data_IF_791810755022
#
_entry.id   IF_791810755022
#
_cell.length_a   1.000
_cell.length_b   1.000
_cell.length_c   1.000
_cell.angle_alpha   90.00
_cell.angle_beta   90.00
_cell.angle_gamma   90.00
#
_symmetry.space_group_name_H-M   'P 1'
#
loop_
_entity.id
_entity.type
_entity.pdbx_description
1 polymer ?
#
# COMPACT_ATOMS: atom_id res chain seq x y z
N UNK A 1 -5.73 18.08 -12.42
CA UNK A 1 -6.09 17.24 -12.50
C UNK A 1 -5.05 16.05 -12.63
N UNK A 2 -4.89 15.07 -11.79
CA UNK A 2 -4.15 13.85 -12.28
C UNK A 2 -4.72 12.67 -12.94
N UNK A 3 -4.62 12.92 -14.33
CA UNK A 3 -5.07 11.58 -14.96
C UNK A 3 -3.68 11.25 -15.60
N UNK A 4 -3.58 10.19 -15.16
CA UNK A 4 -2.93 9.12 -15.75
C UNK A 4 -3.76 8.03 -16.29
N UNK A 5 -3.92 7.66 -17.66
CA UNK A 5 -4.78 7.04 -18.15
C UNK A 5 -4.24 5.85 -18.07
N UNK A 6 -3.19 5.49 -17.33
CA UNK A 6 -2.09 4.05 -17.80
C UNK A 6 -2.81 2.96 -16.36
N UNK A 7 -3.52 2.30 -16.80
CA UNK A 7 -4.07 1.04 -15.79
C UNK A 7 -2.61 0.78 -15.20
N UNK A 8 -2.25 -0.10 -14.30
CA UNK A 8 -1.38 -0.93 -13.74
C UNK A 8 -1.77 -2.12 -12.95
N UNK A 9 -1.11 -3.01 -13.26
CA UNK A 9 -1.45 -4.45 -12.52
C UNK A 9 -1.25 -4.46 -10.57
N UNK A 10 -2.80 -5.44 -10.31
CA UNK A 10 -2.72 -5.35 -9.17
C UNK A 10 -1.12 -5.34 -8.14
N UNK A 11 -0.16 -6.54 -8.72
CA UNK A 11 1.44 -6.47 -8.64
C UNK A 11 1.86 -4.77 -8.89
N UNK A 12 2.03 -4.26 -10.14
CA UNK A 12 2.62 -3.12 -9.70
C UNK A 12 2.23 -2.04 -8.70
N UNK A 13 0.55 -2.12 -8.39
CA UNK A 13 0.03 -1.35 -7.68
C UNK A 13 0.71 -1.31 -6.14
N UNK A 14 0.49 -2.91 -5.71
CA UNK A 14 1.39 -3.07 -4.35
C UNK A 14 3.13 -2.60 -4.33
N UNK A 15 3.42 -2.83 -5.19
CA UNK A 15 5.08 -2.42 -5.01
C UNK A 15 5.40 -0.61 -5.66
N UNK A 16 3.98 0.10 -5.62
CA UNK A 16 4.16 1.12 -5.56
C UNK A 16 3.52 1.75 -4.52
N UNK A 17 2.56 1.04 -3.85
CA UNK A 17 2.15 1.31 -2.70
C UNK A 17 3.55 1.13 -1.37
N UNK A 18 4.17 0.40 -1.72
CA UNK A 18 5.46 0.26 -1.12
C UNK A 18 6.72 0.75 -1.17
N UNK A 19 7.06 1.25 -1.96
CA UNK A 19 7.79 2.68 -2.49
C UNK A 19 7.50 3.81 -2.11
N UNK A 20 6.23 4.15 -1.63
CA UNK A 20 5.48 5.15 -1.34
C UNK A 20 5.54 5.22 0.55
N UNK A 21 5.43 4.17 1.14
CA UNK A 21 5.62 3.94 2.66
C UNK A 21 7.30 4.01 2.77
N UNK A 22 7.93 3.49 1.77
CA UNK A 22 9.26 3.37 2.23
C UNK A 22 9.72 4.74 2.26
N UNK A 23 9.48 5.55 1.07
CA UNK A 23 9.85 7.25 1.39
C UNK A 23 9.86 8.28 2.50
N UNK A 24 8.25 7.23 2.77
CA UNK A 24 7.45 8.12 3.63
C UNK A 24 8.34 7.56 5.20
N UNK A 25 9.06 6.60 5.46
CA UNK A 25 9.43 6.27 6.71
C UNK A 25 10.64 6.93 6.52
N UNK A 26 11.66 6.95 5.01
CA UNK A 26 13.16 7.61 4.99
C UNK A 26 12.90 9.10 5.47
N UNK A 27 11.92 9.30 5.44
CA UNK A 27 11.61 11.22 5.62
C UNK A 27 11.30 11.27 7.40
N UNK A 28 10.91 10.73 7.85
CA UNK A 28 10.28 11.02 8.65
C UNK A 28 10.77 10.17 10.32
N UNK A 29 11.30 8.85 9.81
CA UNK A 29 11.87 8.14 10.64
C UNK A 29 10.76 7.00 11.86
N UNK A 30 9.78 7.21 11.56
CA UNK A 30 8.63 6.75 12.65
C UNK A 30 8.54 4.80 11.93
N UNK A 31 9.07 4.42 13.13
CA UNK A 31 9.52 3.34 13.46
C UNK A 31 8.12 2.55 12.89
N UNK A 32 6.98 3.05 13.38
CA UNK A 32 5.50 2.09 13.39
C UNK A 32 5.31 1.63 11.59
N UNK A 33 6.17 2.38 10.90
CA UNK A 33 6.13 1.91 9.09
C UNK A 33 7.20 0.84 9.22
N UNK A 34 8.09 0.14 10.08
CA UNK A 34 8.95 -0.68 9.84
C UNK A 34 8.59 -1.77 10.04
N UNK A 35 7.26 -1.90 11.13
CA UNK A 35 6.49 -3.66 11.12
C UNK A 35 5.94 -3.69 9.54
N UNK A 36 5.12 -2.47 9.01
CA UNK A 36 4.56 -2.52 7.55
C UNK A 36 5.42 -3.16 6.36
N UNK A 37 6.80 -1.99 6.06
CA UNK A 37 7.57 -2.74 5.55
C UNK A 37 8.40 -4.18 5.42
N UNK A 38 8.86 -4.63 6.20
CA UNK A 38 9.17 -5.61 6.96
C UNK A 38 8.34 -7.04 6.21
N UNK A 39 7.15 -6.54 6.77
CA UNK A 39 6.21 -7.85 6.36
C UNK A 39 5.76 -7.38 4.91
N UNK A 40 5.54 -6.71 4.15
CA UNK A 40 5.06 -6.61 2.78
C UNK A 40 6.14 -6.47 1.83
N UNK A 41 7.34 -6.44 2.32
CA UNK A 41 9.09 -6.36 1.49
C UNK A 41 9.01 -8.20 1.08
N UNK A 42 9.20 -8.09 -0.29
CA UNK A 42 9.35 -9.52 -0.78
C UNK A 42 10.54 -10.03 -0.62
N UNK A 43 10.21 -11.11 0.01
CA UNK A 43 11.72 -11.97 0.79
C UNK A 43 12.12 -12.85 -0.57
N UNK A 44 11.46 -13.11 -1.77
CA UNK A 44 11.63 -13.76 -2.95
C UNK A 44 10.90 -12.71 -4.21
N UNK A 45 11.26 -12.84 -5.10
CA UNK A 45 10.95 -11.60 -6.32
C UNK A 45 9.25 -12.07 -6.35
N UNK A 46 8.51 -13.13 -5.86
CA UNK A 46 7.02 -13.14 -6.05
C UNK A 46 6.07 -13.45 -4.48
N UNK A 47 6.95 -13.48 -3.50
CA UNK A 47 6.44 -13.55 -1.99
C UNK A 47 6.71 -12.78 -1.19
N UNK A 48 5.73 -12.06 -0.25
CA UNK A 48 6.23 -11.11 0.46
C UNK A 48 6.67 -12.23 2.13
N UNK A 49 7.48 -10.71 2.40
CA UNK A 49 7.92 -11.33 3.81
C UNK A 49 6.70 -12.27 4.71
N UNK A 50 5.84 -11.58 4.88
CA UNK A 50 4.79 -12.28 5.10
C UNK A 50 3.41 -12.53 4.15
N UNK A 51 2.99 -13.65 3.57
CA UNK A 51 2.18 -13.69 2.76
C UNK A 51 0.77 -12.96 2.99
N UNK A 52 0.36 -12.77 4.12
CA UNK A 52 -0.91 -12.02 4.36
C UNK A 52 -1.15 -10.77 3.83
N UNK A 53 0.18 -10.05 4.02
CA UNK A 53 -0.18 -8.65 3.32
C UNK A 53 -0.21 -9.11 1.74
N UNK A 54 -0.26 -9.79 1.36
CA UNK A 54 -0.84 -9.83 -0.32
C UNK A 54 -2.21 -9.80 -0.24
N UNK A 55 -2.94 -10.52 0.64
CA UNK A 55 -4.36 -10.74 0.58
C UNK A 55 -4.89 -9.71 0.79
N UNK A 56 -4.05 -8.63 2.64
CA UNK A 56 -4.76 -7.40 2.40
C UNK A 56 -4.56 -6.23 1.67
N UNK A 57 -4.18 -6.40 0.83
CA UNK A 57 -4.10 -5.60 -0.74
C UNK A 57 -4.87 -5.54 -1.75
N UNK A 58 -5.41 -7.08 -1.93
CA UNK A 58 -6.18 -7.72 -2.77
C UNK A 58 -7.47 -7.05 -2.48
N UNK A 59 -8.04 -7.32 -1.30
CA UNK A 59 -9.06 -7.22 -0.53
C UNK A 59 -9.34 -5.38 -0.24
N UNK A 60 -7.95 -4.73 -0.08
CA UNK A 60 -8.16 -3.21 -0.50
C UNK A 60 -8.52 -2.87 -2.22
N UNK A 61 -7.74 -3.59 -2.69
CA UNK A 61 -8.38 -3.01 -3.95
C UNK A 61 -9.77 -3.52 -4.57
N UNK A 62 -10.18 -4.56 -3.82
CA UNK A 62 -11.75 -5.02 -4.54
C UNK A 62 -12.48 -4.22 -3.45
N UNK A 63 -12.14 -3.45 -2.06
CA UNK A 63 -13.18 -2.25 -1.57
C UNK A 63 -13.05 -0.88 -2.49
N UNK A 64 -11.96 -0.78 -2.90
CA UNK A 64 -11.88 0.26 -3.87
C UNK A 64 -12.57 -0.07 -5.28
N UNK A 65 -12.43 -1.06 -5.88
CA UNK A 65 -14.32 -1.52 -7.28
C UNK A 65 -15.33 -1.51 -6.42
N UNK A 66 -15.71 -1.49 -5.37
CA UNK A 66 -17.03 -2.01 -5.09
C UNK A 66 -17.36 -0.80 -4.49
N UNK A 67 -16.64 -0.05 -3.28
CA UNK A 67 -17.31 0.85 -2.32
C UNK A 67 -16.78 2.46 -2.99
N UNK A 68 -16.01 2.44 -4.05
CA UNK A 68 -15.11 3.47 -4.28
C UNK A 68 -13.84 4.24 -3.47
N UNK A 69 -13.00 5.61 -3.65
CA UNK A 69 -12.08 5.98 -3.12
C UNK A 69 -12.38 5.75 -1.35
N UNK A 70 -11.57 5.82 -0.36
CA UNK A 70 -11.54 5.42 0.63
C UNK A 70 -11.86 6.76 1.70
N UNK A 71 -12.97 7.14 2.03
CA UNK A 71 -13.18 8.62 3.23
C UNK A 71 -12.29 8.05 4.01
N UNK A 72 -10.80 9.47 4.34
CA UNK A 72 -10.38 9.55 5.47
C UNK A 72 -10.89 9.77 6.61
N UNK A 73 -12.23 10.69 6.05
CA UNK A 73 -12.59 12.41 7.01
C UNK A 73 -12.58 12.09 8.64
N UNK A 74 -12.99 10.59 9.06
CA UNK A 74 -12.50 10.32 10.58
C UNK A 74 -11.71 10.03 11.19
N UNK A 75 -10.11 10.66 10.29
CA UNK A 75 -8.94 11.05 10.84
C UNK A 75 -8.53 12.16 11.06
N UNK A 76 -9.48 13.10 10.50
CA UNK A 76 -8.63 14.49 10.97
C UNK A 76 -9.95 14.86 12.20
N UNK A 77 -9.17 15.18 13.66
CA UNK A 77 -9.37 15.32 14.94
C UNK A 77 -8.72 16.84 14.46
N UNK A 78 -9.82 17.71 14.51
CA UNK A 78 -9.54 19.25 14.66
C UNK A 78 -8.70 19.88 15.66
#
# INVERSE_FOLDING_TARGET
MISSEKLITEKEGYEAMLYMLRYYYELTGETDLTDILSGGEYITENNPGDPAFWYYWLDAIEKVRQEGPPSLKKFYKP
#
